data_IF_812066408589
#
_entry.id   IF_812066408589
#
_cell.length_a   1.000
_cell.length_b   1.000
_cell.length_c   1.000
_cell.angle_alpha   90.00
_cell.angle_beta   90.00
_cell.angle_gamma   90.00
#
_symmetry.space_group_name_H-M   'P 1'
#
loop_
_entity.id
_entity.type
_entity.pdbx_description
1 polymer ?
#
# COMPACT_ATOMS: atom_id res chain seq x y z
N UNK A 1 -40.35 -19.76 4.14
CA UNK A 1 -39.38 -18.67 4.57
C UNK A 1 -37.79 -18.90 3.85
N UNK A 2 -37.51 -18.09 2.85
CA UNK A 2 -36.39 -18.02 1.93
C UNK A 2 -35.19 -17.48 2.69
N UNK A 3 -34.02 -17.95 2.51
CA UNK A 3 -32.36 -17.59 2.48
C UNK A 3 -32.35 -16.45 2.61
N UNK A 4 -32.15 -16.20 4.20
CA UNK A 4 -30.67 -15.28 4.09
C UNK A 4 -29.44 -15.59 4.53
N UNK A 5 -28.92 -15.87 3.53
CA UNK A 5 -27.44 -16.26 2.72
C UNK A 5 -26.63 -15.35 2.07
N UNK A 6 -26.85 -13.97 2.17
CA UNK A 6 -26.34 -13.23 1.26
C UNK A 6 -25.14 -12.02 1.35
N UNK A 7 -24.79 -12.21 2.71
CA UNK A 7 -23.78 -11.30 3.15
C UNK A 7 -22.64 -11.45 3.41
N UNK A 8 -22.01 -12.69 2.97
CA UNK A 8 -20.26 -12.92 3.32
C UNK A 8 -19.35 -13.10 2.20
N UNK A 9 -19.75 -12.37 1.18
CA UNK A 9 -18.96 -12.62 -0.27
C UNK A 9 -18.32 -11.19 -0.22
N UNK A 10 -19.05 -10.00 0.19
CA UNK A 10 -18.93 -8.39 -0.26
C UNK A 10 -17.25 -7.85 0.53
N UNK A 11 -17.36 -8.50 1.17
CA UNK A 11 -16.19 -8.06 2.92
C UNK A 11 -14.83 -8.35 2.77
N UNK A 12 -14.65 -9.35 1.67
CA UNK A 12 -13.24 -9.91 1.51
C UNK A 12 -11.89 -9.94 0.87
N UNK A 13 -12.07 -8.98 -0.55
CA UNK A 13 -10.81 -8.57 -1.60
C UNK A 13 -10.17 -7.30 -0.91
N UNK A 14 -8.86 -7.28 -0.72
CA UNK A 14 -8.30 -6.17 -0.78
C UNK A 14 -8.21 -5.77 -1.98
N UNK A 15 -8.15 -4.25 -2.34
CA UNK A 15 -8.38 -3.56 -3.39
C UNK A 15 -7.24 -3.03 -3.66
N UNK A 16 -6.62 -3.07 -5.05
CA UNK A 16 -5.04 -2.88 -4.91
C UNK A 16 -4.39 -4.22 -4.48
N UNK A 17 -3.64 -5.14 -5.63
CA UNK A 17 -3.71 -6.46 -4.88
C UNK A 17 -1.53 -6.50 -5.02
N UNK A 18 -1.72 -5.88 -6.13
CA UNK A 18 -0.04 -6.21 -6.79
C UNK A 18 0.21 -5.14 -6.88
N UNK A 19 -0.06 -3.93 -6.70
CA UNK A 19 0.86 -2.86 -7.29
C UNK A 19 0.96 -2.09 -6.15
N UNK A 20 0.87 -2.47 -4.53
CA UNK A 20 1.64 -1.70 -3.42
C UNK A 20 2.81 -2.12 -3.30
N UNK A 21 3.50 -3.45 -3.51
CA UNK A 21 5.18 -3.34 -3.56
C UNK A 21 5.94 -3.11 -4.82
N UNK A 22 5.38 -2.69 -5.91
CA UNK A 22 5.82 -2.04 -6.96
C UNK A 22 5.71 -0.42 -6.72
N UNK A 23 4.55 0.22 -6.10
CA UNK A 23 4.57 0.79 -5.58
C UNK A 23 5.23 2.14 -4.86
N UNK A 24 5.71 0.80 -3.51
CA UNK A 24 6.84 1.43 -2.44
C UNK A 24 8.17 1.33 -3.13
N UNK A 25 8.28 0.19 -4.25
CA UNK A 25 9.34 -0.01 -4.90
C UNK A 25 9.60 2.10 -5.77
N UNK A 26 8.70 1.93 -6.24
CA UNK A 26 9.02 3.23 -7.07
C UNK A 26 8.88 4.41 -6.56
N UNK A 27 8.10 4.55 -5.18
CA UNK A 27 8.41 5.89 -4.09
C UNK A 27 9.96 6.20 -3.74
N UNK A 28 10.45 4.51 -3.11
CA UNK A 28 11.78 4.83 -2.83
C UNK A 28 13.37 4.98 -3.78
N UNK A 29 12.44 4.77 -4.92
CA UNK A 29 13.59 4.76 -6.35
C UNK A 29 13.51 6.61 -6.45
N UNK A 30 11.97 7.05 -6.49
CA UNK A 30 12.01 8.36 -6.51
C UNK A 30 12.82 8.64 -5.19
N UNK A 31 12.38 8.76 -4.07
CA UNK A 31 12.92 9.50 -3.11
C UNK A 31 14.43 9.69 -2.80
N UNK A 32 14.96 8.13 -3.29
CA UNK A 32 16.59 8.64 -3.05
C UNK A 32 17.55 9.09 -4.28
N UNK A 33 16.60 9.07 -5.40
CA UNK A 33 17.41 10.36 -6.12
C UNK A 33 16.86 11.75 -6.26
N UNK A 34 15.39 12.25 -5.61
CA UNK A 34 15.31 13.34 -5.39
C UNK A 34 16.18 14.19 -3.69
N UNK A 35 16.57 13.00 -2.89
CA UNK A 35 17.07 13.25 -1.76
C UNK A 35 18.44 12.74 -1.74
N UNK A 36 19.29 12.91 -2.98
CA UNK A 36 20.20 12.60 -2.86
C UNK A 36 21.30 11.01 -2.17
N UNK A 37 20.03 10.36 -2.09
CA UNK A 37 20.56 9.26 -0.81
C UNK A 37 21.24 8.13 -1.19
N UNK A 38 22.31 7.93 -1.33
CA UNK A 38 22.84 6.17 -1.71
C UNK A 38 22.34 5.59 -0.88
N UNK A 39 20.96 4.96 -0.32
CA UNK A 39 20.71 4.20 0.36
C UNK A 39 19.61 3.16 -0.26
N UNK A 40 20.15 1.97 -0.88
CA UNK A 40 19.24 1.03 -1.00
C UNK A 40 18.09 0.62 -0.03
N UNK A 41 18.78 1.09 1.42
CA UNK A 41 17.94 0.41 2.40
C UNK A 41 16.43 1.00 2.32
N UNK A 42 16.73 2.59 1.79
CA UNK A 42 15.05 3.56 1.82
C UNK A 42 13.99 2.53 0.74
N UNK A 43 14.86 1.88 -0.30
CA UNK A 43 13.75 1.44 -1.36
C UNK A 43 13.15 -0.02 -0.68
N UNK A 44 14.23 -0.57 -0.12
CA UNK A 44 13.44 -1.98 0.81
C UNK A 44 12.73 -1.38 1.31
N UNK A 45 12.93 -0.71 2.75
CA UNK A 45 11.51 -0.11 3.60
C UNK A 45 10.56 0.53 3.48
N UNK A 46 10.61 1.34 1.91
CA UNK A 46 9.47 1.76 1.28
C UNK A 46 8.65 0.25 0.54
N UNK A 47 9.39 -0.74 0.25
CA UNK A 47 8.35 -1.46 -0.63
C UNK A 47 8.02 -2.37 0.79
N UNK A 48 8.49 -2.27 2.07
CA UNK A 48 7.80 -3.32 3.22
C UNK A 48 6.90 -2.27 3.58
N UNK A 49 6.92 -0.97 3.56
CA UNK A 49 5.57 -0.09 3.66
C UNK A 49 4.73 -0.37 2.97
N UNK A 50 4.69 -0.93 1.90
CA UNK A 50 3.70 -0.73 0.97
C UNK A 50 2.63 -1.74 1.07
N UNK A 51 3.35 -2.83 1.37
CA UNK A 51 2.82 -4.15 1.89
C UNK A 51 2.29 -4.44 3.20
N UNK A 52 2.76 -3.67 4.42
CA UNK A 52 2.69 -3.97 5.41
C UNK A 52 1.15 -4.17 6.15
N UNK A 53 0.68 -2.71 5.46
CA UNK A 53 -0.94 -2.74 6.25
C UNK A 53 -1.38 -3.97 5.83
N UNK A 54 -1.41 -4.76 4.69
CA UNK A 54 -1.98 -5.89 4.39
C UNK A 54 -1.61 -6.83 4.80
N UNK A 55 -0.38 -6.68 5.47
CA UNK A 55 -0.21 -8.05 6.54
C UNK A 55 -0.62 -8.33 7.54
N UNK A 56 -1.77 -7.59 7.51
CA UNK A 56 -3.40 -7.72 8.86
C UNK A 56 -4.25 -8.97 8.24
N UNK A 57 -4.48 -9.28 6.98
CA UNK A 57 -4.67 -9.92 6.25
C UNK A 57 -4.53 -11.63 6.93
N UNK A 58 -3.20 -11.93 7.10
CA UNK A 58 -3.06 -12.60 7.91
C UNK A 58 -3.57 -12.73 9.41
N UNK A 59 -3.55 -12.06 9.61
CA UNK A 59 -4.44 -11.83 11.61
C UNK A 59 -5.62 -12.78 10.86
N UNK A 60 -6.38 -11.30 10.34
CA UNK A 60 -7.95 -11.63 9.44
C UNK A 60 -8.07 -13.07 9.86
N UNK A 61 -7.47 -13.79 8.79
CA UNK A 61 -7.65 -15.10 8.44
C UNK A 61 -7.51 -16.37 9.17
N UNK A 62 -6.20 -15.79 10.29
CA UNK A 62 -5.69 -16.99 11.13
C UNK A 62 -5.62 -16.97 12.55
N UNK A 63 -6.51 -15.57 13.05
CA UNK A 63 -6.93 -15.58 14.35
C UNK A 63 -8.26 -14.65 14.71
N UNK A 64 -8.41 -13.42 13.97
CA UNK A 64 -9.60 -13.08 14.12
C UNK A 64 -10.90 -13.64 13.82
N UNK A 65 -11.00 -14.59 12.63
CA UNK A 65 -12.05 -15.78 12.39
C UNK A 65 -12.89 -15.02 11.58
N UNK A 66 -12.48 -13.63 10.77
CA UNK A 66 -13.25 -13.09 9.70
C UNK A 66 -14.32 -12.26 10.62
N UNK A 67 -14.23 -11.93 12.02
CA UNK A 67 -15.49 -11.58 12.50
C UNK A 67 -14.77 -9.47 12.39
N UNK A 68 -13.74 -8.87 12.15
CA UNK A 68 -13.38 -7.66 11.89
C UNK A 68 -12.79 -7.48 10.59
N UNK A 69 -13.42 -6.61 9.78
CA UNK A 69 -12.97 -6.18 8.45
C UNK A 69 -11.66 -5.41 8.50
N UNK A 70 -10.59 -6.09 7.63
CA UNK A 70 -9.57 -5.75 8.32
C UNK A 70 -9.06 -4.06 7.83
N UNK A 71 -10.17 -3.49 6.97
CA UNK A 71 -9.68 -2.47 6.50
C UNK A 71 -10.53 -1.55 8.30
N UNK A 72 -10.52 -1.75 9.07
CA UNK A 72 -11.07 -1.41 10.58
C UNK A 72 -9.49 -1.62 11.36
N UNK A 73 -8.79 -2.59 11.16
CA UNK A 73 -7.80 -2.56 11.77
C UNK A 73 -6.63 -1.42 12.00
N UNK A 74 -5.96 -0.50 12.83
CA UNK A 74 -4.94 0.33 12.90
C UNK A 74 -3.75 0.20 11.91
N UNK A 75 -3.91 -1.16 11.40
CA UNK A 75 -3.00 -0.85 9.62
C UNK A 75 -3.30 0.12 8.85
N UNK A 76 -4.76 -0.04 8.31
CA UNK A 76 -5.44 0.75 7.70
C UNK A 76 -5.88 1.93 7.47
N UNK A 77 -5.39 2.86 9.13
CA UNK A 77 -5.46 3.76 9.51
C UNK A 77 -4.33 5.17 8.81
N UNK A 78 -4.67 5.98 8.45
CA UNK A 78 -3.59 6.92 8.31
C UNK A 78 -2.72 7.41 9.37
N UNK A 79 -3.35 7.79 10.49
CA UNK A 79 -2.84 8.15 11.73
C UNK A 79 -1.70 7.25 12.11
N UNK A 80 -1.75 6.04 11.82
CA UNK A 80 -0.71 4.92 12.56
C UNK A 80 0.39 5.62 11.59
N UNK A 81 0.59 5.09 10.55
CA UNK A 81 1.45 5.73 9.64
C UNK A 81 1.91 6.61 9.81
N UNK A 82 0.95 8.35 9.86
CA UNK A 82 1.68 9.33 10.04
C UNK A 82 2.05 9.57 11.58
N UNK A 83 1.62 8.64 12.44
CA UNK A 83 2.59 8.43 13.74
C UNK A 83 4.27 8.07 13.67
N UNK A 84 4.07 7.16 13.00
CA UNK A 84 5.51 6.44 12.69
C UNK A 84 6.41 7.60 11.96
N UNK A 85 6.22 8.52 10.95
CA UNK A 85 6.27 9.36 10.42
C UNK A 85 6.77 10.45 11.28
N UNK A 86 6.16 10.59 11.92
CA UNK A 86 6.64 11.87 13.09
C UNK A 86 7.72 11.00 13.72
N UNK A 87 7.55 10.10 14.06
CA UNK A 87 8.50 9.48 15.25
C UNK A 87 9.72 9.20 14.43
N UNK A 88 9.72 8.38 13.44
CA UNK A 88 10.98 9.06 11.93
C UNK A 88 11.82 10.16 12.20
N UNK A 89 11.05 11.57 11.90
CA UNK A 89 11.87 12.45 11.90
C UNK A 89 12.97 12.88 13.60
N UNK A 90 12.41 12.60 14.53
CA UNK A 90 13.24 12.63 15.71
C UNK A 90 14.30 11.74 15.73
N UNK A 91 14.05 10.44 15.26
CA UNK A 91 15.08 9.39 15.21
C UNK A 91 16.12 9.63 13.80
N UNK A 92 15.84 10.43 12.66
CA UNK A 92 16.61 10.81 11.86
C UNK A 92 17.46 12.31 12.10
N UNK A 93 16.81 13.02 13.31
CA UNK A 93 17.53 14.04 13.78
C UNK A 93 18.59 13.62 14.98
N UNK A 94 18.80 12.35 15.24
CA UNK A 94 19.59 11.68 15.99
C UNK A 94 20.37 10.85 14.96
N UNK A 95 20.47 11.02 13.60
CA UNK A 95 21.40 10.15 12.63
C UNK A 95 20.96 8.87 12.61
N UNK A 96 20.38 7.93 13.45
CA UNK A 96 19.45 6.60 13.36
C UNK A 96 19.42 6.17 12.28
N UNK A 97 19.92 5.14 11.83
CA UNK A 97 19.55 3.67 10.85
C UNK A 97 18.08 3.41 11.29
N UNK A 98 17.85 3.50 12.02
CA UNK A 98 16.46 3.18 12.55
C UNK A 98 15.47 4.19 12.11
N UNK A 99 15.48 5.27 11.80
CA UNK A 99 14.81 6.45 11.49
C UNK A 99 14.74 6.69 10.06
N UNK A 100 16.02 6.06 9.32
CA UNK A 100 15.71 6.05 8.15
C UNK A 100 14.32 4.35 7.33
N UNK A 101 14.73 3.63 8.24
CA UNK A 101 13.76 2.53 8.18
C UNK A 101 12.30 2.67 8.17
N UNK A 102 12.46 3.42 9.68
CA UNK A 102 10.64 4.14 10.22
C UNK A 102 10.06 5.01 9.21
N UNK A 103 11.54 5.95 8.67
CA UNK A 103 10.63 6.86 7.37
C UNK A 103 10.50 6.14 6.54
N UNK A 104 11.14 5.13 5.80
CA UNK A 104 10.61 4.38 4.73
C UNK A 104 9.54 3.22 4.84
N UNK A 105 8.92 2.93 5.92
CA UNK A 105 8.22 1.85 6.17
C UNK A 105 6.87 3.09 6.27
N UNK A 106 7.03 4.13 7.05
CA UNK A 106 6.04 5.02 7.11
C UNK A 106 5.31 5.74 5.44
N UNK A 107 6.31 6.20 4.90
CA UNK A 107 5.68 6.68 3.96
C UNK A 107 5.34 5.71 2.86
N UNK A 108 6.12 4.44 3.08
CA UNK A 108 5.01 3.17 1.87
C UNK A 108 3.83 3.03 2.12
N UNK A 109 3.47 2.98 3.51
CA UNK A 109 2.25 3.12 4.03
C UNK A 109 1.51 4.07 4.01
N UNK A 110 1.28 4.73 4.19
CA UNK A 110 0.81 6.20 3.08
C UNK A 110 0.49 6.24 2.30
N UNK A 111 1.59 5.58 0.97
CA UNK A 111 1.56 5.92 0.08
C UNK A 111 0.41 4.72 -0.35
N UNK A 112 0.13 3.33 0.20
CA UNK A 112 -0.85 1.98 0.67
C UNK A 112 -2.26 3.34 0.71
N UNK A 113 -2.39 3.77 1.88
CA UNK A 113 -3.53 4.25 2.10
C UNK A 113 -3.61 5.46 0.91
N UNK A 114 -3.40 5.95 0.09
CA UNK A 114 -3.45 6.89 -1.16
C UNK A 114 -4.07 5.96 -2.29
N UNK A 115 -2.99 4.90 -2.34
CA UNK A 115 -3.60 4.18 -3.64
C UNK A 115 -4.76 3.31 -3.72
N UNK A 116 -5.24 2.83 -2.40
CA UNK A 116 -6.51 1.73 -1.26
C UNK A 116 -7.30 3.33 -1.74
N UNK A 117 -7.44 4.56 -1.55
CA UNK A 117 -8.53 5.55 -1.63
C UNK A 117 -8.89 5.65 -3.15
N UNK A 118 -8.48 5.28 -4.47
CA UNK A 118 -8.25 5.30 -5.72
C UNK A 118 -9.94 4.57 -5.88
N UNK A 119 -9.88 2.88 -4.96
CA UNK A 119 -11.18 1.92 -5.95
C UNK A 119 -11.59 1.20 -3.94
N UNK A 120 -10.95 1.82 -2.64
CA UNK A 120 -11.52 1.28 -2.03
C UNK A 120 -11.76 2.34 -0.91
N UNK A 121 -12.42 2.05 0.11
CA UNK A 121 -12.70 2.93 1.43
C UNK A 121 -11.73 2.99 2.56
N UNK A 122 -11.17 3.94 2.35
CA UNK A 122 -10.15 4.80 3.70
C UNK A 122 -10.43 5.28 4.58
N UNK A 123 -10.16 4.98 6.20
CA UNK A 123 -10.57 5.89 6.80
C UNK A 123 -9.21 6.89 7.56
N UNK A 124 -9.37 7.74 6.79
CA UNK A 124 -8.62 8.71 6.73
C UNK A 124 -8.76 9.65 8.34
N UNK A 125 -9.67 9.70 8.87
CA UNK A 125 -9.93 10.65 10.14
C UNK A 125 -10.35 9.68 11.64
N UNK A 126 -9.83 8.37 10.52
CA UNK A 126 -10.07 7.51 12.14
C UNK A 126 -8.92 7.72 13.17
N UNK A 127 -8.99 7.62 14.78
CA UNK A 127 -10.20 6.87 15.14
C UNK A 127 -11.48 8.11 15.21
N UNK A 128 -11.05 9.38 14.75
CA UNK A 128 -11.78 10.61 15.02
C UNK A 128 -13.24 10.75 14.26
N UNK A 129 -13.31 9.51 13.24
CA UNK A 129 -14.30 10.19 12.68
C UNK A 129 -14.88 8.62 11.88
N UNK A 130 -15.29 8.33 11.30
CA UNK A 130 -15.87 6.80 10.77
C UNK A 130 -16.46 6.92 9.58
N UNK A 131 -15.45 8.23 8.69
CA UNK A 131 -16.12 8.73 7.02
C UNK A 131 -14.69 8.27 6.62
N UNK A 132 -15.53 7.08 5.00
CA UNK A 132 -14.85 6.53 4.59
C UNK A 132 -14.47 7.46 3.15
N UNK A 133 -13.04 7.75 2.66
CA UNK A 133 -12.83 7.87 1.68
C UNK A 133 -12.66 7.11 0.73
N UNK A 134 -13.25 7.07 -0.66
CA UNK A 134 -13.13 6.12 -1.87
C UNK A 134 -13.24 7.24 -3.18
N UNK A 135 -12.63 6.88 -4.06
CA UNK A 135 -12.93 8.15 -5.13
C UNK A 135 -13.64 7.48 -6.27
N UNK A 136 -12.91 6.42 -6.12
CA UNK A 136 -14.09 5.00 -7.28
C UNK A 136 -14.53 3.92 -6.95
N UNK A 137 -15.88 3.63 -6.48
CA UNK A 137 -16.42 3.04 -6.03
C UNK A 137 -16.80 1.73 -7.22
N UNK A 138 -16.05 0.66 -6.96
CA UNK A 138 -16.00 -0.69 -7.65
C UNK A 138 -17.45 -1.22 -7.09
N UNK A 139 -18.58 -1.21 -8.70
CA UNK A 139 -19.68 -2.39 -8.24
C UNK A 139 -19.44 -3.75 -7.80
N UNK A 140 -20.32 -4.47 -6.81
CA UNK A 140 -20.39 -5.70 -6.91
C UNK A 140 -21.42 -6.68 -7.49
N UNK A 141 -20.54 -6.46 -8.68
CA UNK A 141 -21.41 -7.56 -9.87
C UNK A 141 -21.22 -8.98 -9.92
N UNK A 142 -20.05 -9.24 -9.96
CA UNK A 142 -20.18 -10.67 -9.61
C UNK A 142 -20.20 -11.48 -7.99
N UNK A 143 -20.46 -12.63 -7.72
CA UNK A 143 -20.61 -13.42 -6.47
C UNK A 143 -19.31 -13.09 -5.69
N UNK A 144 -17.78 -13.16 -6.14
CA UNK A 144 -16.59 -12.96 -5.69
C UNK A 144 -16.14 -11.43 -5.95
N UNK A 145 -15.91 -11.05 -4.89
CA UNK A 145 -15.29 -9.32 -5.04
C UNK A 145 -14.45 -9.27 -5.76
N UNK A 146 -13.11 -10.35 -5.60
CA UNK A 146 -12.19 -9.83 -6.90
C UNK A 146 -12.50 -9.95 -8.06
N UNK A 147 -13.32 -10.79 -8.88
CA UNK A 147 -13.83 -10.94 -9.68
C UNK A 147 -14.31 -9.36 -10.49
N UNK A 148 -15.23 -8.79 -9.83
CA UNK A 148 -15.48 -7.58 -9.55
C UNK A 148 -14.67 -6.44 -9.96
N UNK A 149 -13.89 -6.56 -9.12
CA UNK A 149 -12.46 -5.65 -8.81
C UNK A 149 -11.21 -6.11 -10.26
N UNK A 150 -10.84 -7.16 -10.37
CA UNK A 150 -10.27 -7.37 -11.90
C UNK A 150 -10.51 -7.22 -12.70
N UNK A 151 -11.93 -7.27 -13.22
CA UNK A 151 -12.70 -7.39 -14.49
C UNK A 151 -12.72 -5.18 -14.54
N UNK A 152 -13.10 -4.60 -13.57
CA UNK A 152 -13.29 -3.38 -13.82
C UNK A 152 -12.15 -2.15 -14.03
N UNK A 153 -12.11 -1.11 -14.90
CA UNK A 153 -11.09 -0.63 -15.42
C UNK A 153 -10.05 0.09 -14.81
N UNK A 154 -10.85 0.13 -13.34
CA UNK A 154 -9.72 0.20 -12.13
C UNK A 154 -8.26 -0.32 -11.88
N UNK A 155 -8.83 -2.02 -12.42
CA UNK A 155 -7.69 -2.38 -12.49
C UNK A 155 -6.20 -2.23 -13.53
N UNK A 156 -6.29 -1.69 -14.37
CA UNK A 156 -5.21 -1.17 -15.49
C UNK A 156 -4.95 -0.33 -14.79
N UNK A 157 -4.86 0.48 -13.61
CA UNK A 157 -4.11 1.15 -12.63
C UNK A 157 -2.81 0.67 -12.24
N UNK A 158 -3.46 -1.04 -11.34
CA UNK A 158 -2.00 -1.90 -11.11
C UNK A 158 -1.53 -1.66 -12.01
N UNK A 159 -2.01 -2.53 -13.15
CA UNK A 159 -1.09 -2.76 -14.31
C UNK A 159 0.05 -1.96 -15.25
N UNK A 160 -0.83 -0.74 -14.72
CA UNK A 160 0.31 0.37 -14.91
C UNK A 160 1.13 0.80 -14.47
N UNK A 161 1.50 0.50 -12.56
CA UNK A 161 2.44 0.79 -11.85
C UNK A 161 2.95 -0.43 -11.77
N UNK A 162 2.51 -1.48 -11.89
CA UNK A 162 4.05 -2.58 -12.36
C UNK A 162 4.22 -2.50 -13.47
N UNK A 163 4.13 -2.03 -14.35
CA UNK A 163 4.63 -1.93 -16.09
C UNK A 163 5.86 -0.89 -15.61
N UNK A 164 5.17 0.19 -14.93
CA UNK A 164 6.45 1.21 -14.80
C UNK A 164 7.19 0.64 -13.45
N UNK A 165 7.06 -0.44 -12.52
CA UNK A 165 7.87 -0.75 -11.66
C UNK A 165 8.86 -2.30 -12.59
N UNK A 166 8.66 -2.48 -13.17
CA UNK A 166 9.57 -3.39 -14.05
C UNK A 166 10.55 -2.67 -15.00
N UNK A 167 9.79 -1.45 -15.52
CA UNK A 167 10.85 -1.13 -16.67
C UNK A 167 11.84 -0.14 -15.66
N UNK A 168 11.34 0.48 -14.49
CA UNK A 168 12.36 1.19 -13.57
C UNK A 168 13.35 0.07 -13.57
N UNK A 169 13.18 -0.89 -12.72
CA UNK A 169 13.46 -2.36 -12.37
C UNK A 169 15.08 -2.26 -13.72
N UNK A 170 14.72 -2.67 -14.73
CA UNK A 170 14.79 -3.65 -15.57
C UNK A 170 15.98 -2.26 -16.29
N UNK A 171 16.04 -0.76 -16.20
CA UNK A 171 16.79 0.39 -16.74
C UNK A 171 18.00 0.44 -15.53
N UNK A 172 17.08 0.00 -14.35
CA UNK A 172 18.05 0.20 -13.16
C UNK A 172 19.60 -1.09 -13.13
N UNK A 173 18.93 -2.15 -14.05
CA UNK A 173 20.13 -3.24 -13.91
C UNK A 173 21.18 -3.13 -15.40
N UNK A 174 20.92 -2.18 -16.07
CA UNK A 174 21.59 -1.78 -17.38
C UNK A 174 22.82 -1.27 -16.72
N UNK A 175 24.40 -1.90 -16.66
CA UNK A 175 25.36 -1.37 -16.87
C UNK A 175 25.44 0.04 -17.39
N UNK A 176 26.58 1.27 -16.57
CA UNK A 176 26.55 2.24 -17.23
C UNK A 176 27.38 1.93 -18.74
N UNK A 177 26.45 2.46 -19.75
CA UNK A 177 27.36 2.32 -20.93
C UNK A 177 28.97 2.94 -20.75
N UNK A 178 29.98 2.61 -20.38
CA UNK A 178 30.79 3.61 -20.63
C UNK A 178 30.89 3.94 -22.21
N UNK A 179 30.55 5.17 -22.06
CA UNK A 179 30.80 6.47 -23.40
C UNK A 179 32.53 6.53 -23.47
N UNK A 180 33.06 5.53 -23.70
CA UNK A 180 33.87 5.35 -24.27
C UNK A 180 33.92 6.53 -25.75
N UNK A 181 34.18 7.66 -25.58
CA UNK A 181 34.88 8.63 -26.72
C UNK A 181 35.47 9.68 -25.70
#
# INVERSE_FOLDING_TARGET
MMNGSGHSHILLAPIMFIAHLPAGYLLGKAATKRLNLKSRQLVLWTSIGGILPDADMLYFYLVDSQSTHHRHYLSHWPITWLTLLALSAILLSRKSRSGVALFGISIGGLLHMALDSVAAPVFWLAPFSKLQVELIKIPAIYENYIWSFILHWTFAIEILICSIAIGVFLKSRRPPHQTQI
#
